data_IF_873375172352
#
_entry.id   IF_873375172352
#
_cell.length_a   1.000
_cell.length_b   1.000
_cell.length_c   1.000
_cell.angle_alpha   90.00
_cell.angle_beta   90.00
_cell.angle_gamma   90.00
#
_symmetry.space_group_name_H-M   'P 1'
#
loop_
_entity.id
_entity.type
_entity.pdbx_description
1 polymer ?
#
# COMPACT_ATOMS: atom_id res chain seq x y z
N UNK A 1 -23.03 -1.14 24.01
CA UNK A 1 -22.72 -1.98 23.14
C UNK A 1 -22.65 -1.52 21.03
N UNK A 2 -21.51 -0.87 21.39
CA UNK A 2 -21.51 -0.15 19.53
C UNK A 2 -19.92 -0.53 19.86
N UNK A 3 -18.67 -0.44 20.69
CA UNK A 3 -17.64 -1.11 20.18
C UNK A 3 -17.12 -2.56 19.03
N UNK A 4 -18.12 -3.59 19.57
CA UNK A 4 -17.75 -4.71 19.05
C UNK A 4 -18.03 -4.90 18.07
N UNK A 5 -18.88 -4.35 16.74
CA UNK A 5 -19.55 -4.12 15.59
C UNK A 5 -17.79 -3.70 14.98
N UNK A 6 -17.42 -2.57 15.21
CA UNK A 6 -16.12 -1.64 14.63
C UNK A 6 -15.07 -3.21 14.59
N UNK A 7 -14.97 -4.01 15.56
CA UNK A 7 -13.43 -5.06 15.82
C UNK A 7 -13.40 -5.80 14.25
N UNK A 8 -14.68 -6.34 13.95
CA UNK A 8 -14.69 -6.97 12.68
C UNK A 8 -13.63 -5.82 11.18
N UNK A 9 -14.53 -4.97 11.30
CA UNK A 9 -14.08 -3.73 10.36
C UNK A 9 -12.49 -3.48 10.43
N UNK A 10 -12.16 -3.71 11.43
CA UNK A 10 -10.45 -3.36 11.59
C UNK A 10 -9.84 -4.69 10.55
N UNK A 11 -10.46 -5.75 11.33
CA UNK A 11 -9.80 -6.69 11.26
C UNK A 11 -9.24 -7.31 9.54
N UNK A 12 -11.04 -6.70 8.96
CA UNK A 12 -10.95 -6.94 7.50
C UNK A 12 -10.25 -5.81 6.62
N UNK A 13 -10.03 -5.28 7.51
CA UNK A 13 -8.94 -4.58 6.65
C UNK A 13 -7.68 -4.96 6.71
N UNK A 14 -7.04 -4.94 8.01
CA UNK A 14 -5.56 -5.63 8.07
C UNK A 14 -5.48 -7.08 7.51
N UNK A 15 -6.72 -7.89 7.14
CA UNK A 15 -6.39 -9.01 6.33
C UNK A 15 -6.32 -8.42 4.89
N UNK A 16 -7.20 -7.68 4.42
CA UNK A 16 -6.95 -7.43 2.97
C UNK A 16 -5.88 -6.34 2.63
N UNK A 17 -5.07 -5.87 3.76
CA UNK A 17 -3.75 -5.29 3.91
C UNK A 17 -2.64 -6.13 3.52
N UNK A 18 -2.92 -7.59 4.45
CA UNK A 18 -2.20 -8.44 4.52
C UNK A 18 -1.62 -9.43 3.18
N UNK A 19 -3.22 -9.48 2.44
CA UNK A 19 -3.36 -9.96 0.78
C UNK A 19 -2.94 -8.65 -0.41
N UNK A 20 -3.58 -7.80 0.01
CA UNK A 20 -3.18 -7.14 -0.99
C UNK A 20 -1.76 -6.10 -1.25
N UNK A 21 -1.75 -5.75 0.04
CA UNK A 21 -0.13 -5.34 -0.21
C UNK A 21 1.17 -6.14 0.53
N UNK A 22 0.65 -7.69 0.73
CA UNK A 22 1.94 -8.66 1.27
C UNK A 22 2.37 -7.97 2.74
N UNK A 23 1.95 -7.34 3.48
CA UNK A 23 1.72 -7.15 4.92
C UNK A 23 2.75 -8.20 5.97
N UNK A 24 2.89 -9.50 5.75
CA UNK A 24 3.69 -10.59 5.76
C UNK A 24 4.51 -11.08 5.36
N UNK A 25 5.14 -10.46 4.26
CA UNK A 25 6.00 -10.62 3.59
C UNK A 25 7.05 -9.98 3.83
N UNK A 26 7.23 -9.21 5.37
CA UNK A 26 8.58 -8.59 5.74
C UNK A 26 9.17 -9.58 6.83
N UNK A 27 10.39 -9.80 6.84
CA UNK A 27 11.06 -10.79 7.26
C UNK A 27 12.67 -10.07 8.16
N UNK A 28 12.03 -8.94 8.41
CA UNK A 28 13.39 -8.12 8.75
C UNK A 28 12.75 -7.71 10.19
N UNK A 29 13.88 -7.73 11.05
CA UNK A 29 12.61 -7.25 12.24
C UNK A 29 13.68 -6.43 13.77
N UNK A 30 13.61 -5.25 12.48
CA UNK A 30 13.72 -3.70 13.59
C UNK A 30 12.54 -3.20 13.72
N UNK A 31 12.59 -2.77 14.85
CA UNK A 31 11.15 -2.17 15.10
C UNK A 31 10.75 -0.60 14.22
N UNK A 32 12.00 0.02 14.25
CA UNK A 32 11.68 1.34 13.10
C UNK A 32 11.47 1.23 11.20
N UNK A 33 11.97 0.11 11.09
CA UNK A 33 11.90 -0.23 9.52
C UNK A 33 10.37 -1.11 9.56
N UNK A 34 9.96 -2.09 10.31
CA UNK A 34 8.84 -3.08 10.55
C UNK A 34 7.78 -1.35 10.99
N UNK A 35 7.33 -0.31 11.27
CA UNK A 35 6.84 0.63 11.89
C UNK A 35 6.75 1.40 10.70
N UNK A 36 7.89 1.52 9.55
CA UNK A 36 8.19 2.37 8.56
C UNK A 36 6.77 1.30 7.23
N UNK A 37 7.36 0.30 7.73
CA UNK A 37 6.23 -1.01 6.73
C UNK A 37 4.96 -0.86 6.87
N UNK A 38 4.70 -1.29 7.98
CA UNK A 38 3.17 -1.09 8.81
C UNK A 38 2.43 0.98 8.12
N UNK A 39 3.13 1.50 8.21
CA UNK A 39 2.31 3.30 8.17
C UNK A 39 2.53 3.30 6.47
N UNK A 40 3.35 2.28 5.74
CA UNK A 40 3.64 2.52 4.45
C UNK A 40 1.69 1.57 3.90
N UNK A 41 1.78 0.60 4.64
CA UNK A 41 0.98 -0.65 3.82
C UNK A 41 -0.56 0.06 3.81
N UNK A 42 -0.69 0.57 5.57
CA UNK A 42 -1.81 1.45 5.57
C UNK A 42 -2.18 2.64 4.88
N UNK A 43 -1.16 3.55 4.87
CA UNK A 43 -1.28 4.90 3.95
C UNK A 43 -1.91 4.11 2.73
N UNK A 44 -1.01 2.93 1.84
CA UNK A 44 -1.47 2.42 0.55
C UNK A 44 -2.68 1.91 0.58
N UNK A 45 -3.49 1.27 1.56
CA UNK A 45 -4.93 0.88 1.76
C UNK A 45 -5.87 1.94 2.14
N UNK A 46 -5.52 2.88 2.42
CA UNK A 46 -6.39 4.37 2.85
C UNK A 46 -6.62 4.69 0.95
N UNK A 47 -5.69 4.54 0.70
CA UNK A 47 -5.56 5.08 -0.94
C UNK A 47 -6.49 4.89 -1.56
N UNK A 48 -6.31 3.23 -1.45
CA UNK A 48 -7.04 2.68 -2.61
C UNK A 48 -8.56 2.75 -2.19
N UNK A 49 -8.78 2.18 -0.71
CA UNK A 49 -10.13 2.97 -0.19
C UNK A 49 -10.70 3.71 -1.02
N UNK A 50 -9.74 5.21 -0.57
CA UNK A 50 -10.74 6.15 -0.68
C UNK A 50 -10.72 6.29 -2.69
N UNK A 51 -9.61 5.73 -3.73
CA UNK A 51 -10.44 5.69 -4.25
C UNK A 51 -11.31 5.22 -5.30
N UNK A 52 -11.53 3.34 -4.75
CA UNK A 52 -12.87 3.13 -4.49
C UNK A 52 -14.22 3.79 -4.50
N UNK A 53 -14.02 4.18 -3.50
CA UNK A 53 -15.18 5.28 -3.28
C UNK A 53 -15.75 6.17 -4.60
N UNK A 54 -14.16 6.74 -4.71
CA UNK A 54 -14.60 7.89 -5.62
C UNK A 54 -15.05 7.53 -7.11
N UNK A 55 -14.70 6.07 -7.67
CA UNK A 55 -15.23 5.22 -8.88
C UNK A 55 -16.65 4.47 -9.18
N UNK A 56 -16.87 4.23 -7.52
CA UNK A 56 -18.11 3.57 -7.19
C UNK A 56 -19.23 4.86 -8.08
N UNK A 57 -18.91 5.87 -8.36
CA UNK A 57 -19.66 6.66 -9.24
C UNK A 57 -19.75 6.78 -10.36
N UNK A 58 -19.05 6.10 -10.95
CA UNK A 58 -18.64 5.49 -12.10
C UNK A 58 -18.82 4.60 -12.79
N UNK A 59 -18.64 3.65 -12.35
CA UNK A 59 -18.69 2.14 -12.12
C UNK A 59 -18.84 1.23 -11.13
N UNK A 60 -20.19 0.66 -10.63
CA UNK A 60 -20.57 0.08 -9.76
C UNK A 60 -20.13 -0.93 -9.25
N UNK A 61 -19.67 -1.66 -9.62
CA UNK A 61 -18.51 -2.81 -9.62
C UNK A 61 -17.49 -3.12 -9.95
N UNK A 62 -16.48 -2.76 -9.13
CA UNK A 62 -15.09 -2.63 -9.12
C UNK A 62 -14.62 -3.42 -7.81
N UNK A 63 -14.33 -5.01 -8.06
CA UNK A 63 -13.34 -5.87 -7.44
C UNK A 63 -12.09 -5.02 -7.07
N UNK A 64 -11.67 -5.51 -5.94
CA UNK A 64 -10.18 -4.46 -5.64
C UNK A 64 -9.42 -4.89 -6.70
N UNK A 65 -9.22 -6.26 -6.96
CA UNK A 65 -8.36 -7.21 -8.26
C UNK A 65 -8.12 -5.73 -9.51
N UNK A 66 -9.30 -5.28 -9.61
CA UNK A 66 -9.43 -5.07 -11.46
C UNK A 66 -9.27 -3.23 -10.80
N UNK A 67 -9.22 -2.91 -9.39
CA UNK A 67 -8.94 -1.59 -9.07
C UNK A 67 -7.07 -1.38 -9.29
N UNK A 68 -6.90 -2.59 -8.97
CA UNK A 68 -5.19 -2.81 -9.09
C UNK A 68 -4.13 -2.70 -10.48
N UNK A 69 -5.56 -3.45 -11.51
CA UNK A 69 -4.93 -3.26 -12.99
C UNK A 69 -4.86 -2.26 -13.37
N UNK A 70 -5.99 -1.59 -13.64
CA UNK A 70 -6.49 -0.28 -13.93
C UNK A 70 -5.58 0.80 -13.21
N UNK A 71 -4.91 0.94 -12.29
CA UNK A 71 -3.75 1.34 -11.02
C UNK A 71 -2.43 1.07 -11.98
N UNK A 72 -1.71 0.00 -12.01
CA UNK A 72 -1.03 -0.16 -12.98
C UNK A 72 -0.63 0.41 -14.26
N UNK A 73 -2.07 0.25 -15.59
CA UNK A 73 -2.24 0.94 -16.22
C UNK A 73 -2.46 2.89 -16.25
N UNK A 74 -2.67 3.02 -15.56
CA UNK A 74 -3.35 4.81 -14.83
C UNK A 74 -1.69 5.46 -14.27
N UNK A 75 -1.47 4.60 -13.55
CA UNK A 75 0.07 5.20 -13.08
C UNK A 75 1.07 5.41 -13.92
N UNK A 76 1.69 6.04 -14.62
CA UNK A 76 2.86 6.14 -15.38
C UNK A 76 4.29 5.37 -13.65
N UNK A 77 4.60 4.27 -14.60
CA UNK A 77 5.83 3.55 -13.65
C UNK A 77 6.65 4.47 -13.78
N UNK A 78 7.39 5.56 -12.73
CA UNK A 78 8.51 6.55 -13.27
C UNK A 78 9.32 5.85 -14.38
N UNK A 79 9.40 6.46 -14.96
CA UNK A 79 10.70 5.49 -15.85
C UNK A 79 11.99 5.99 -15.13
N UNK A 80 12.32 5.19 -13.88
CA UNK A 80 13.81 5.75 -13.52
C UNK A 80 14.62 5.79 -14.55
N UNK A 81 15.12 7.29 -14.85
CA UNK A 81 16.26 7.80 -15.82
C UNK A 81 17.19 6.89 -15.23
N UNK A 82 18.58 6.08 -15.85
CA UNK A 82 19.75 5.91 -14.81
C UNK A 82 20.03 6.23 -13.90
N UNK A 83 20.46 7.94 -14.33
CA UNK A 83 21.09 8.52 -13.30
C UNK A 83 20.40 8.70 -12.11
N UNK A 84 19.03 8.60 -12.20
CA UNK A 84 17.97 9.09 -10.71
C UNK A 84 18.16 7.61 -9.89
N UNK A 85 18.37 6.50 -11.03
CA UNK A 85 18.41 5.06 -10.15
C UNK A 85 19.75 5.32 -9.29
N UNK A 86 21.12 5.71 -9.53
CA UNK A 86 22.16 5.64 -9.32
C UNK A 86 22.45 6.84 -8.26
N UNK A 87 21.67 7.78 -8.51
CA UNK A 87 21.73 8.85 -7.32
C UNK A 87 20.61 8.52 -5.98
N UNK A 88 20.00 7.58 -6.33
CA UNK A 88 18.75 6.97 -5.37
C UNK A 88 19.72 6.25 -4.52
N UNK A 89 20.66 4.90 -5.22
CA UNK A 89 21.10 4.07 -4.44
C UNK A 89 22.13 4.72 -3.16
N UNK A 90 23.10 5.94 -3.96
CA UNK A 90 24.76 6.33 -3.17
C UNK A 90 23.89 6.75 -2.14
N UNK A 91 22.25 7.51 -2.23
CA UNK A 91 21.84 8.18 -0.75
C UNK A 91 21.25 7.31 0.33
N UNK A 92 20.64 5.89 -0.60
CA UNK A 92 20.59 4.96 0.79
C UNK A 92 21.54 3.97 1.24
N UNK A 93 23.04 4.40 0.50
CA UNK A 93 24.33 3.65 1.21
C UNK A 93 24.66 4.79 1.91
N UNK A 94 24.55 6.27 2.20
CA UNK A 94 25.00 7.71 2.94
C UNK A 94 24.09 7.11 3.93
N UNK A 95 22.71 6.73 4.04
CA UNK A 95 21.80 6.88 5.10
C UNK A 95 21.87 5.28 5.95
N UNK A 96 22.64 4.37 5.40
CA UNK A 96 22.29 3.08 6.25
C UNK A 96 23.57 2.59 6.80
N UNK A 97 24.64 3.31 6.20
CA UNK A 97 26.34 3.51 7.43
C UNK A 97 26.49 4.79 8.15
#
# INVERSE_FOLDING_TARGET
MWLSGLRWAIEQCFEEIKIELGMDQYEVGKFPDWHHQILTCTLGHYFFWHLKIRLEKTVPVITPSQLRVLLKAILPMRAFDIDMAISLVQWVQVRNH
#
